data_IF_698532423814
#
_entry.id   IF_698532423814
#
_cell.length_a   1.000
_cell.length_b   1.000
_cell.length_c   1.000
_cell.angle_alpha   90.00
_cell.angle_beta   90.00
_cell.angle_gamma   90.00
#
_symmetry.space_group_name_H-M   'P 1'
#
loop_
_entity.id
_entity.type
_entity.pdbx_description
1 polymer ?
#
# COMPACT_ATOMS: atom_id res chain seq x y z
N UNK A 1 11.44 21.59 14.87
CA UNK A 1 11.00 22.14 13.79
C UNK A 1 10.09 21.38 13.15
N UNK A 2 8.32 21.87 13.75
CA UNK A 2 7.47 20.95 13.01
C UNK A 2 6.44 22.45 12.38
N UNK A 3 6.08 22.47 11.21
CA UNK A 3 5.84 23.72 10.28
C UNK A 3 3.93 22.64 10.07
N UNK A 4 2.72 24.02 10.65
CA UNK A 4 1.89 23.62 9.90
C UNK A 4 0.95 24.19 8.45
N UNK A 5 0.09 23.65 8.30
CA UNK A 5 -0.44 23.31 6.82
C UNK A 5 -1.94 24.31 6.71
N UNK A 6 -1.95 25.65 6.26
CA UNK A 6 -2.91 26.26 6.87
C UNK A 6 -3.67 26.14 5.33
N UNK A 7 -5.07 25.82 4.95
CA UNK A 7 -6.19 25.87 4.13
C UNK A 7 -6.81 27.21 3.83
N UNK A 8 -7.00 27.23 3.27
CA UNK A 8 -8.54 28.62 2.94
C UNK A 8 -8.99 28.17 1.20
N UNK A 9 -10.65 28.07 1.77
CA UNK A 9 -11.76 28.17 0.59
C UNK A 9 -12.15 29.70 0.32
N UNK A 10 -12.58 29.57 -0.66
CA UNK A 10 -13.17 31.46 -1.41
C UNK A 10 -14.52 30.69 -1.99
N UNK A 11 -15.90 31.50 -1.63
CA UNK A 11 -16.98 31.31 -2.17
C UNK A 11 -16.89 32.79 -3.12
N UNK A 12 -17.67 33.13 -4.09
CA UNK A 12 -18.46 34.34 -4.64
C UNK A 12 -20.05 33.59 -5.59
N UNK A 13 -20.92 34.79 -5.04
CA UNK A 13 -22.09 34.83 -5.77
C UNK A 13 -22.13 35.22 -6.65
N UNK A 14 -23.09 35.17 -7.59
CA UNK A 14 -24.25 35.22 -8.68
C UNK A 14 -24.53 36.52 -9.53
N UNK A 15 -25.36 36.88 -10.53
CA UNK A 15 -25.61 37.55 -11.45
C UNK A 15 -26.59 38.57 -11.19
N UNK A 16 -26.81 39.90 -12.22
CA UNK A 16 -28.45 39.78 -12.60
C UNK A 16 -28.09 40.36 -14.17
N UNK A 17 -29.59 40.45 -14.28
CA UNK A 17 -30.12 40.16 -15.97
C UNK A 17 -30.98 41.92 -16.16
N UNK A 18 -31.66 41.82 -17.73
CA UNK A 18 -32.81 42.28 -18.23
C UNK A 18 -32.07 43.82 -19.67
N UNK A 19 -33.47 43.78 -20.18
CA UNK A 19 -34.43 43.22 -21.19
C UNK A 19 -34.86 44.43 -21.77
N UNK A 20 -35.63 44.01 -22.92
CA UNK A 20 -36.84 44.94 -23.36
C UNK A 20 -36.33 45.25 -25.11
N UNK A 21 -36.77 44.97 -25.91
CA UNK A 21 -38.26 44.57 -26.58
C UNK A 21 -39.40 45.68 -27.20
N UNK A 22 -39.58 45.39 -28.07
CA UNK A 22 -40.88 45.51 -28.51
C UNK A 22 -41.16 46.55 -30.00
N UNK A 23 -42.09 46.22 -31.08
CA UNK A 23 -42.86 46.47 -31.99
C UNK A 23 -43.39 48.27 -32.45
N UNK A 24 -43.47 47.88 -34.04
CA UNK A 24 -44.89 48.05 -34.36
C UNK A 24 -45.33 48.01 -36.01
N UNK A 25 -46.36 47.56 -36.25
CA UNK A 25 -46.69 47.34 -37.59
C UNK A 25 -47.53 48.36 -38.70
N UNK A 26 -47.78 47.70 -40.07
CA UNK A 26 -48.93 48.33 -41.10
C UNK A 26 -48.23 47.95 -42.07
N UNK A 27 -48.96 47.89 -43.50
CA UNK A 27 -50.40 47.14 -43.69
C UNK A 27 -50.48 47.20 -45.04
N UNK A 28 -51.13 46.59 -45.97
CA UNK A 28 -51.78 46.03 -46.59
C UNK A 28 -51.51 46.52 -48.53
N UNK A 29 -52.48 45.53 -49.22
CA UNK A 29 -52.52 44.83 -50.82
C UNK A 29 -51.83 44.05 -51.72
N UNK A 30 -52.15 43.16 -52.10
CA UNK A 30 -52.03 42.41 -53.18
C UNK A 30 -52.75 42.45 -54.48
N UNK A 31 -52.75 42.04 -55.82
CA UNK A 31 -51.88 41.29 -56.34
C UNK A 31 -51.40 41.11 -57.64
N UNK A 32 -49.78 41.07 -58.21
CA UNK A 32 -49.89 40.35 -59.70
C UNK A 32 -48.53 39.91 -59.33
N UNK A 33 -48.59 38.34 -60.35
CA UNK A 33 -47.70 38.26 -61.20
C UNK A 33 -46.56 37.58 -60.89
N UNK A 34 -46.24 36.39 -60.93
CA UNK A 34 -44.61 35.89 -62.05
C UNK A 34 -43.61 36.67 -61.66
N UNK A 35 -42.95 36.10 -60.36
CA UNK A 35 -41.33 36.48 -60.70
C UNK A 35 -41.01 35.27 -59.50
N UNK A 36 -39.64 34.03 -59.64
CA UNK A 36 -38.91 34.13 -59.10
C UNK A 36 -38.64 33.23 -57.10
N UNK A 37 -38.94 32.16 -56.98
CA UNK A 37 -38.13 31.38 -55.95
C UNK A 37 -36.83 32.51 -55.72
N UNK A 38 -37.08 33.61 -55.22
CA UNK A 38 -35.54 34.29 -54.89
C UNK A 38 -35.49 33.25 -53.67
N UNK A 39 -34.19 32.40 -53.60
CA UNK A 39 -33.00 31.58 -52.90
C UNK A 39 -32.59 33.17 -51.80
N UNK A 40 -33.19 33.71 -51.00
CA UNK A 40 -32.29 34.76 -50.23
C UNK A 40 -31.57 34.07 -49.41
N UNK A 41 -30.29 33.83 -50.17
CA UNK A 41 -29.34 33.42 -49.12
C UNK A 41 -28.98 34.53 -47.93
N UNK A 42 -29.49 34.72 -46.57
CA UNK A 42 -29.45 35.44 -45.55
C UNK A 42 -28.11 35.14 -44.82
N UNK A 43 -27.59 36.00 -45.58
CA UNK A 43 -26.06 36.16 -45.03
C UNK A 43 -26.20 36.34 -43.45
N UNK A 44 -25.45 35.56 -42.79
CA UNK A 44 -26.19 34.73 -41.02
C UNK A 44 -25.08 36.51 -40.76
N UNK A 45 -26.45 37.11 -39.68
CA UNK A 45 -26.26 38.18 -39.12
C UNK A 45 -24.87 38.10 -38.41
N UNK A 46 -24.28 39.46 -38.16
CA UNK A 46 -23.22 39.48 -37.85
C UNK A 46 -22.90 38.96 -36.49
N UNK A 47 -23.67 39.22 -35.48
CA UNK A 47 -24.39 38.55 -34.07
C UNK A 47 -23.99 36.76 -34.33
N UNK A 48 -25.27 36.57 -35.05
CA UNK A 48 -25.41 34.86 -34.95
C UNK A 48 -23.58 34.60 -35.47
N UNK A 49 -22.94 35.68 -36.57
CA UNK A 49 -21.35 35.00 -36.72
C UNK A 49 -20.45 35.25 -35.42
N UNK A 50 -20.79 35.72 -34.87
CA UNK A 50 -20.33 36.33 -33.06
C UNK A 50 -20.56 34.53 -32.39
N UNK A 51 -21.59 34.68 -32.23
CA UNK A 51 -21.82 33.28 -31.24
C UNK A 51 -21.78 32.42 -31.87
N UNK A 52 -21.55 32.02 -33.14
CA UNK A 52 -21.20 30.94 -33.58
C UNK A 52 -19.78 30.28 -33.37
N UNK A 53 -19.00 31.85 -33.56
CA UNK A 53 -17.75 32.12 -32.66
C UNK A 53 -16.95 31.83 -31.63
N UNK A 54 -18.24 32.40 -30.36
CA UNK A 54 -18.35 31.90 -29.45
C UNK A 54 -18.62 30.40 -28.73
N UNK A 55 -19.19 29.90 -29.39
CA UNK A 55 -19.76 28.45 -29.33
C UNK A 55 -18.65 27.51 -30.01
N UNK A 56 -17.77 27.50 -31.08
CA UNK A 56 -16.84 27.50 -31.72
C UNK A 56 -15.64 27.24 -30.25
N UNK A 57 -15.39 28.21 -30.02
CA UNK A 57 -13.83 28.69 -29.24
C UNK A 57 -14.32 27.65 -27.80
N UNK A 58 -15.58 28.01 -27.47
CA UNK A 58 -16.24 27.00 -26.27
C UNK A 58 -15.95 25.17 -26.17
N UNK A 59 -15.96 24.94 -27.49
CA UNK A 59 -16.12 23.67 -27.57
C UNK A 59 -14.25 23.91 -28.24
N UNK A 60 -14.24 24.14 -28.98
CA UNK A 60 -12.47 23.68 -28.96
C UNK A 60 -11.71 23.93 -27.33
N UNK A 61 -11.98 24.85 -26.41
CA UNK A 61 -11.75 24.82 -24.98
C UNK A 61 -11.98 24.09 -24.41
N UNK A 62 -13.17 23.02 -24.32
CA UNK A 62 -13.45 21.91 -24.12
C UNK A 62 -12.86 20.70 -24.67
N UNK A 63 -12.45 20.60 -25.86
CA UNK A 63 -11.52 19.60 -26.64
C UNK A 63 -10.09 19.69 -25.80
N UNK A 64 -9.58 20.82 -25.97
CA UNK A 64 -8.41 20.87 -25.17
C UNK A 64 -8.49 20.81 -23.94
N UNK A 65 -9.44 20.93 -22.81
CA UNK A 65 -9.68 20.19 -21.83
C UNK A 65 -9.54 18.44 -21.18
N UNK A 66 -10.38 18.43 -22.29
CA UNK A 66 -10.70 16.46 -22.62
C UNK A 66 -9.19 15.87 -22.86
N UNK A 67 -8.94 16.73 -24.07
CA UNK A 67 -7.56 15.81 -24.58
C UNK A 67 -6.00 16.94 -23.40
N UNK A 68 -6.72 17.11 -22.39
CA UNK A 68 -5.22 17.57 -21.31
C UNK A 68 -5.55 16.61 -20.20
N UNK A 69 -6.76 16.14 -20.22
CA UNK A 69 -7.15 15.59 -19.09
C UNK A 69 -7.14 14.04 -19.80
N UNK A 70 -7.08 13.70 -20.90
CA UNK A 70 -7.06 12.31 -21.27
C UNK A 70 -5.03 12.08 -21.09
N UNK A 71 -4.75 12.89 -21.67
CA UNK A 71 -3.40 13.42 -21.85
C UNK A 71 -2.91 13.10 -20.22
N UNK A 72 -3.83 13.98 -19.29
CA UNK A 72 -2.83 13.63 -18.21
C UNK A 72 -2.87 12.87 -17.18
N UNK A 73 -4.23 11.91 -17.86
CA UNK A 73 -4.34 10.21 -17.19
C UNK A 73 -3.77 9.73 -17.85
N UNK A 74 -3.68 9.76 -18.89
CA UNK A 74 -2.84 8.61 -19.72
C UNK A 74 -1.53 8.83 -19.37
N UNK A 75 -0.85 9.81 -19.32
CA UNK A 75 0.24 10.08 -18.63
C UNK A 75 0.36 9.82 -17.03
N UNK A 76 -0.57 9.95 -16.34
CA UNK A 76 -0.76 9.35 -15.08
C UNK A 76 -0.89 7.97 -15.31
N UNK A 77 -1.31 7.40 -16.30
CA UNK A 77 -1.46 5.77 -16.76
C UNK A 77 -0.19 5.46 -16.59
N UNK A 78 0.58 6.19 -17.68
CA UNK A 78 2.04 6.24 -18.33
C UNK A 78 3.04 6.70 -17.33
N UNK A 79 2.66 6.95 -16.04
CA UNK A 79 3.80 7.40 -15.07
C UNK A 79 3.42 6.04 -14.43
N UNK A 80 2.52 5.65 -14.38
CA UNK A 80 1.68 4.21 -13.76
C UNK A 80 2.65 3.24 -14.54
N UNK A 81 2.93 3.20 -15.83
CA UNK A 81 3.30 2.17 -16.22
C UNK A 81 4.96 2.50 -17.12
N UNK A 82 5.79 3.56 -16.81
CA UNK A 82 7.12 4.00 -16.28
C UNK A 82 7.91 4.06 -15.27
N UNK A 83 7.38 2.96 -14.47
CA UNK A 83 8.56 2.42 -13.33
C UNK A 83 8.62 0.99 -14.57
N UNK A 84 9.53 0.90 -14.91
CA UNK A 84 10.48 -0.08 -15.56
C UNK A 84 11.59 -0.64 -14.24
N UNK A 85 11.14 -1.00 -14.08
CA UNK A 85 11.56 -2.24 -13.04
C UNK A 85 11.69 -3.58 -13.56
N UNK A 86 12.83 -4.15 -13.57
CA UNK A 86 12.51 -5.91 -13.73
C UNK A 86 11.86 -6.61 -13.05
N UNK A 87 10.67 -7.19 -13.13
CA UNK A 87 10.41 -7.81 -12.18
C UNK A 87 11.34 -9.30 -12.37
N UNK A 88 12.21 -8.67 -11.98
CA UNK A 88 12.89 -10.29 -11.29
C UNK A 88 12.19 -11.06 -10.53
N UNK A 89 10.97 -12.46 -10.79
CA UNK A 89 10.79 -13.29 -9.77
C UNK A 89 11.85 -13.56 -9.06
N UNK A 90 11.44 -13.50 -7.44
CA UNK A 90 11.83 -13.65 -6.35
C UNK A 90 10.93 -15.08 -5.86
N UNK A 91 10.70 -15.91 -7.05
CA UNK A 91 9.76 -16.84 -6.76
C UNK A 91 8.76 -16.90 -5.57
N UNK A 92 7.99 -16.02 -5.60
CA UNK A 92 7.12 -15.81 -4.60
C UNK A 92 7.43 -14.97 -3.33
N UNK A 93 8.26 -14.45 -3.22
CA UNK A 93 8.37 -13.87 -1.98
C UNK A 93 8.39 -12.36 -2.06
N UNK A 94 8.39 -12.03 -3.46
CA UNK A 94 8.12 -10.60 -3.22
C UNK A 94 6.52 -10.38 -3.99
N UNK A 95 5.69 -11.27 -4.03
CA UNK A 95 4.23 -12.01 -4.20
C UNK A 95 4.01 -11.93 -2.16
N UNK A 96 4.36 -12.44 -1.61
CA UNK A 96 4.20 -12.20 -0.49
C UNK A 96 3.61 -11.01 0.31
N UNK A 97 4.36 -10.17 0.21
CA UNK A 97 4.00 -8.67 0.08
C UNK A 97 2.79 -8.27 -0.63
N UNK A 98 2.01 -9.08 -1.62
CA UNK A 98 0.18 -9.18 -1.92
C UNK A 98 -0.47 -9.37 -1.38
N UNK A 99 -0.24 -11.08 -0.77
CA UNK A 99 -1.28 -11.82 0.01
C UNK A 99 -1.18 -10.78 1.35
N UNK A 100 -3.05 -10.79 1.61
CA UNK A 100 -3.30 -10.36 2.93
C UNK A 100 -4.37 -11.08 3.52
N UNK A 101 -4.59 -11.33 4.70
CA UNK A 101 -5.49 -11.34 5.29
C UNK A 101 -6.29 -10.43 6.70
N UNK A 102 -7.64 -10.79 6.50
CA UNK A 102 -8.30 -10.47 7.94
C UNK A 102 -8.57 -11.01 9.40
N UNK A 103 -8.02 -10.46 10.33
CA UNK A 103 -7.67 -10.48 11.61
C UNK A 103 -8.28 -9.85 12.62
N UNK A 104 -9.39 -10.51 13.39
CA UNK A 104 -9.86 -9.89 14.65
C UNK A 104 -9.20 -10.12 15.57
N UNK A 105 -8.12 -9.42 16.94
CA UNK A 105 -7.39 -9.36 17.77
C UNK A 105 -8.57 -9.92 18.41
N UNK A 106 -7.65 -10.97 19.38
CA UNK A 106 -8.20 -11.58 20.56
C UNK A 106 -7.03 -11.44 21.55
N UNK A 107 -8.23 -11.63 22.96
CA UNK A 107 -6.91 -11.23 24.37
C UNK A 107 -6.41 -13.08 24.24
N UNK A 108 -5.43 -13.71 23.75
CA UNK A 108 -4.84 -14.87 24.25
C UNK A 108 -3.52 -14.37 25.21
N UNK A 109 -3.65 -13.82 26.28
CA UNK A 109 -2.37 -13.66 27.17
C UNK A 109 -2.09 -15.01 27.92
N UNK A 110 -2.81 -16.45 27.87
CA UNK A 110 -2.84 -17.41 27.80
C UNK A 110 -1.10 -17.84 27.57
N UNK A 111 -1.08 -17.61 26.05
CA UNK A 111 0.06 -17.91 25.09
C UNK A 111 1.20 -17.08 25.61
N UNK A 112 1.36 -16.47 26.54
CA UNK A 112 2.14 -15.43 27.16
C UNK A 112 2.80 -15.87 28.78
N UNK A 113 1.76 -16.54 29.23
CA UNK A 113 2.72 -17.18 30.47
C UNK A 113 3.71 -18.56 30.50
N UNK A 114 4.10 -18.36 31.39
CA UNK A 114 5.14 -19.17 31.87
C UNK A 114 4.13 -20.66 31.45
N UNK A 115 4.15 -21.45 31.22
CA UNK A 115 3.39 -22.67 30.72
C UNK A 115 3.71 -23.46 29.48
N UNK A 116 3.43 -24.81 29.73
CA UNK A 116 3.85 -25.47 28.70
C UNK A 116 3.53 -25.45 27.00
N UNK A 117 1.76 -25.08 27.02
CA UNK A 117 1.29 -24.87 26.42
C UNK A 117 1.60 -23.56 25.58
N UNK A 118 2.05 -22.12 26.51
CA UNK A 118 2.84 -21.19 26.01
C UNK A 118 4.61 -21.81 25.23
N UNK A 119 5.01 -22.54 25.96
CA UNK A 119 6.34 -22.96 25.64
C UNK A 119 6.36 -23.56 24.30
N UNK A 120 5.32 -24.64 23.94
CA UNK A 120 4.98 -25.47 22.95
C UNK A 120 4.60 -24.50 21.84
N UNK A 121 3.24 -23.63 22.21
CA UNK A 121 2.95 -22.71 20.77
C UNK A 121 4.25 -21.71 20.59
N UNK A 122 5.03 -21.25 21.50
CA UNK A 122 6.01 -20.49 20.88
C UNK A 122 7.49 -21.28 19.76
N UNK A 123 7.46 -22.73 20.58
CA UNK A 123 8.35 -23.06 19.68
C UNK A 123 8.01 -23.54 18.37
N UNK A 124 6.27 -23.78 18.04
CA UNK A 124 6.23 -24.09 17.00
C UNK A 124 6.04 -23.25 16.07
N UNK A 125 5.61 -21.47 16.79
CA UNK A 125 5.54 -20.67 15.80
C UNK A 125 7.38 -20.00 15.57
N UNK A 126 7.93 -20.40 16.14
CA UNK A 126 9.42 -20.25 15.70
C UNK A 126 9.71 -21.42 14.64
N UNK A 127 9.64 -22.58 14.63
CA UNK A 127 9.60 -23.66 14.11
C UNK A 127 11.36 -23.58 13.87
N UNK A 128 11.98 -23.32 12.63
CA UNK A 128 13.01 -23.27 12.40
C UNK A 128 14.12 -22.01 12.52
N UNK A 129 13.32 -21.29 13.08
CA UNK A 129 13.80 -20.01 13.04
C UNK A 129 13.85 -18.85 11.31
N UNK A 130 12.85 -19.53 10.91
CA UNK A 130 12.61 -18.45 9.51
C UNK A 130 13.84 -18.93 8.26
N UNK A 131 15.01 -19.51 8.85
CA UNK A 131 16.06 -20.40 8.12
C UNK A 131 16.28 -20.52 6.82
N UNK A 132 16.18 -19.77 5.77
CA UNK A 132 16.12 -20.17 4.29
C UNK A 132 17.48 -20.17 3.54
N UNK A 133 17.46 -21.40 1.99
CA UNK A 133 19.03 -21.42 1.53
C UNK A 133 18.14 -21.32 0.26
N UNK A 134 18.97 -19.96 -0.50
CA UNK A 134 18.50 -19.77 -1.97
C UNK A 134 19.97 -19.93 -2.57
N UNK A 135 19.47 -20.38 -3.71
CA UNK A 135 20.82 -20.00 -4.64
C UNK A 135 21.45 -18.57 -4.59
N UNK A 136 22.75 -18.96 -4.74
CA UNK A 136 23.56 -17.79 -4.75
C UNK A 136 23.80 -16.81 -5.56
N UNK A 137 23.48 -17.32 -6.93
CA UNK A 137 23.80 -16.02 -7.89
C UNK A 137 22.12 -15.61 -8.41
N UNK A 138 21.71 -16.47 -8.31
CA UNK A 138 19.84 -16.10 -8.34
C UNK A 138 19.42 -15.29 -7.55
N UNK A 139 19.38 -14.97 -6.04
CA UNK A 139 19.41 -14.22 -4.90
C UNK A 139 20.48 -12.63 -5.12
N UNK A 140 21.52 -12.75 -5.59
CA UNK A 140 22.06 -11.59 -6.38
C UNK A 140 21.73 -11.25 -7.38
N UNK A 141 20.99 -11.51 -8.50
CA UNK A 141 20.38 -11.07 -9.62
C UNK A 141 19.17 -10.64 -8.97
N UNK A 142 18.31 -11.06 -7.70
CA UNK A 142 17.17 -10.38 -7.35
C UNK A 142 17.42 -9.04 -6.37
N UNK A 143 18.81 -8.77 -6.42
CA UNK A 143 19.18 -7.72 -5.46
C UNK A 143 19.07 -7.62 -4.09
N UNK A 144 19.00 -9.00 -3.82
CA UNK A 144 19.63 -9.33 -2.27
C UNK A 144 21.22 -8.93 -1.93
N UNK A 145 21.58 -8.77 -0.85
CA UNK A 145 23.08 -8.51 0.01
C UNK A 145 23.71 -9.90 -0.29
N UNK A 146 24.68 -10.38 -0.43
CA UNK A 146 25.53 -11.07 -0.23
C UNK A 146 25.57 -12.01 1.46
N UNK A 147 25.03 -12.99 1.57
CA UNK A 147 25.11 -13.62 2.68
C UNK A 147 26.01 -14.49 2.76
N UNK A 148 26.08 -15.58 4.20
CA UNK A 148 26.79 -16.42 4.01
C UNK A 148 26.54 -18.09 3.58
N UNK A 149 27.35 -18.37 2.78
CA UNK A 149 27.22 -19.82 2.25
C UNK A 149 26.83 -21.02 2.85
N UNK A 150 26.08 -21.63 2.13
CA UNK A 150 25.47 -23.25 2.97
C UNK A 150 26.74 -23.84 3.32
N UNK A 151 27.10 -24.14 4.57
CA UNK A 151 27.85 -25.43 4.93
C UNK A 151 27.85 -26.94 3.64
N UNK A 152 26.68 -27.14 3.38
CA UNK A 152 26.55 -28.51 2.63
C UNK A 152 26.50 -28.12 0.89
N UNK A 153 26.50 -26.57 0.49
CA UNK A 153 25.81 -26.29 -0.88
C UNK A 153 26.75 -25.17 -0.87
N UNK A 154 27.97 -25.24 -1.53
CA UNK A 154 28.71 -23.51 -1.98
C UNK A 154 28.08 -22.49 -3.13
N UNK A 155 27.26 -23.07 -3.42
CA UNK A 155 26.26 -22.25 -4.61
C UNK A 155 24.76 -21.93 -3.98
N UNK A 156 24.96 -22.40 -2.68
CA UNK A 156 23.66 -21.62 -1.97
C UNK A 156 23.82 -20.46 -0.72
N UNK A 157 23.03 -19.56 -0.61
CA UNK A 157 23.77 -18.46 0.52
C UNK A 157 22.14 -18.91 1.56
N UNK A 158 22.30 -18.69 2.75
CA UNK A 158 21.89 -18.90 4.41
C UNK A 158 21.06 -17.58 4.22
N UNK A 159 19.61 -17.16 4.73
CA UNK A 159 19.12 -16.41 4.51
C UNK A 159 18.03 -16.38 6.35
N UNK A 160 17.70 -15.04 6.24
CA UNK A 160 16.72 -15.67 7.51
C UNK A 160 14.95 -14.39 7.22
N UNK A 161 14.41 -15.21 7.16
CA UNK A 161 13.01 -14.40 7.48
C UNK A 161 12.63 -13.55 8.25
N UNK A 162 12.95 -12.01 8.12
CA UNK A 162 12.92 -11.61 9.35
C UNK A 162 11.84 -11.05 10.35
N UNK A 163 10.70 -11.23 10.05
CA UNK A 163 9.51 -11.89 10.97
C UNK A 163 9.84 -13.05 12.02
N UNK A 164 10.23 -13.72 12.11
CA UNK A 164 11.37 -14.50 13.03
C UNK A 164 12.29 -14.30 14.07
N UNK A 165 13.04 -13.57 13.34
CA UNK A 165 13.93 -12.30 14.31
C UNK A 165 12.77 -11.64 15.21
N UNK A 166 12.01 -11.27 15.05
CA UNK A 166 11.44 -10.52 15.34
C UNK A 166 10.18 -10.97 16.64
N UNK A 167 9.60 -12.53 16.32
CA UNK A 167 9.43 -13.60 17.02
C UNK A 167 9.61 -13.55 18.28
N UNK A 168 11.28 -13.58 17.76
CA UNK A 168 12.50 -14.46 18.64
C UNK A 168 12.20 -13.55 19.37
N UNK A 169 12.67 -11.89 19.44
CA UNK A 169 13.26 -11.11 20.51
C UNK A 169 11.79 -11.20 21.14
N UNK A 170 10.81 -10.95 20.68
CA UNK A 170 9.48 -11.27 21.57
C UNK A 170 9.03 -12.39 22.47
N UNK A 171 9.35 -13.12 21.79
CA UNK A 171 9.85 -14.40 22.64
C UNK A 171 11.04 -14.60 23.98
N UNK A 172 12.21 -14.03 23.81
CA UNK A 172 12.88 -13.64 24.77
C UNK A 172 12.89 -12.82 25.87
N UNK A 173 12.24 -11.70 25.45
CA UNK A 173 11.25 -10.99 26.08
C UNK A 173 10.22 -11.84 26.87
N UNK A 174 9.47 -11.82 26.34
CA UNK A 174 8.41 -13.09 27.29
C UNK A 174 9.33 -13.95 28.47
N UNK A 175 10.31 -14.90 27.97
CA UNK A 175 10.83 -15.43 29.19
C UNK A 175 11.45 -14.47 30.26
N UNK A 176 11.97 -13.45 29.82
CA UNK A 176 12.71 -12.85 30.83
C UNK A 176 11.68 -12.31 31.99
N UNK A 177 10.36 -11.83 31.16
CA UNK A 177 9.55 -11.47 31.86
C UNK A 177 8.77 -12.35 33.07
N UNK A 178 8.50 -13.62 32.37
CA UNK A 178 7.06 -14.62 33.27
C UNK A 178 7.28 -15.70 33.45
N UNK A 179 8.97 -16.25 33.26
CA UNK A 179 9.53 -17.66 33.82
C UNK A 179 9.75 -17.49 34.77
N UNK A 180 9.49 -18.55 35.68
CA UNK A 180 9.83 -19.00 37.16
C UNK A 180 11.52 -19.12 36.89
N UNK A 181 12.19 -19.50 36.48
CA UNK A 181 13.51 -19.38 36.34
C UNK A 181 13.89 -19.00 34.96
N UNK A 182 14.01 -17.20 35.01
CA UNK A 182 14.47 -16.38 34.28
C UNK A 182 15.69 -16.64 33.57
N UNK A 183 16.55 -16.50 32.45
CA UNK A 183 17.46 -16.40 32.02
C UNK A 183 18.48 -15.53 33.11
N UNK A 184 19.93 -15.68 32.95
CA UNK A 184 20.59 -14.03 33.39
C UNK A 184 20.18 -13.24 32.19
N UNK A 185 20.31 -12.04 33.11
CA UNK A 185 19.38 -10.97 32.07
C UNK A 185 20.93 -10.42 31.82
N UNK A 186 20.99 -10.34 30.25
CA UNK A 186 21.63 -9.73 29.26
C UNK A 186 21.31 -8.28 29.28
N UNK A 187 21.00 -7.10 29.75
CA UNK A 187 20.67 -5.84 29.08
C UNK A 187 21.12 -5.50 27.80
N UNK A 188 22.93 -5.87 27.23
CA UNK A 188 22.70 -5.57 25.85
C UNK A 188 21.48 -6.18 24.78
N UNK A 189 21.22 -7.44 25.24
CA UNK A 189 20.67 -8.60 24.45
C UNK A 189 19.35 -7.92 24.09
N UNK A 190 18.98 -7.70 25.90
CA UNK A 190 17.42 -7.02 25.74
C UNK A 190 17.20 -5.63 25.21
N UNK A 191 17.89 -5.14 25.06
CA UNK A 191 18.04 -3.22 24.21
C UNK A 191 17.66 -3.89 23.07
N UNK A 192 18.08 -4.89 22.39
CA UNK A 192 18.57 -5.15 21.11
C UNK A 192 17.03 -5.92 20.82
N UNK A 193 16.13 -6.42 21.45
CA UNK A 193 15.45 -6.95 21.18
C UNK A 193 14.11 -6.57 21.48
N UNK A 194 14.13 -5.33 22.47
CA UNK A 194 13.03 -4.18 22.79
C UNK A 194 13.09 -3.30 21.41
N UNK A 195 14.52 -2.72 21.26
CA UNK A 195 14.47 -1.58 19.72
C UNK A 195 14.09 -2.50 18.45
N UNK A 196 14.47 -3.39 18.28
CA UNK A 196 14.10 -4.53 17.02
C UNK A 196 12.62 -4.39 16.95
N UNK A 197 11.76 -4.99 17.76
CA UNK A 197 11.03 -5.13 17.89
C UNK A 197 10.09 -3.62 17.42
N UNK A 198 10.69 -2.68 18.49
CA UNK A 198 9.71 -1.34 18.01
C UNK A 198 10.33 -1.04 16.43
N UNK A 199 11.02 -1.22 15.98
CA UNK A 199 11.81 -0.94 14.39
C UNK A 199 10.45 -1.85 13.74
N UNK A 200 9.72 -2.77 13.41
CA UNK A 200 9.54 -3.73 13.18
C UNK A 200 7.97 -3.47 13.28
N UNK A 201 7.43 -2.45 14.35
CA UNK A 201 6.04 -1.49 14.47
C UNK A 201 6.06 -0.44 13.97
N UNK A 202 7.45 0.27 13.49
CA UNK A 202 7.35 1.35 13.05
C UNK A 202 7.62 1.09 11.23
N UNK A 203 8.18 -0.17 10.98
CA UNK A 203 8.14 -0.06 9.53
C UNK A 203 6.92 -0.55 9.14
N UNK A 204 5.87 -1.33 9.69
CA UNK A 204 4.68 -2.00 9.37
C UNK A 204 3.54 -1.51 10.25
N UNK A 205 3.39 0.15 10.37
CA UNK A 205 2.24 0.69 11.15
C UNK A 205 0.67 0.10 10.71
N UNK A 206 0.36 -0.41 12.00
CA UNK A 206 -1.30 -0.83 11.41
C UNK A 206 -1.88 0.71 11.98
N UNK A 207 -2.85 1.00 11.15
CA UNK A 207 -3.57 2.07 10.86
C UNK A 207 -4.63 2.23 11.17
N UNK A 208 -5.54 0.94 11.54
CA UNK A 208 -6.62 0.67 11.86
C UNK A 208 -6.89 0.92 13.14
N UNK A 209 -8.44 2.23 13.33
CA UNK A 209 -9.27 2.97 14.59
C UNK A 209 -9.57 1.99 15.27
N UNK A 210 -9.24 2.15 16.58
CA UNK A 210 -9.82 1.07 17.55
C UNK A 210 -10.79 2.39 18.44
N UNK A 211 -11.76 1.36 18.80
CA UNK A 211 -13.32 2.52 19.62
C UNK A 211 -12.56 2.14 21.51
N UNK A 212 -13.15 2.93 21.84
CA UNK A 212 -13.22 2.86 23.23
C UNK A 212 -14.82 3.47 23.84
N UNK A 213 -15.14 3.32 25.18
CA UNK A 213 -16.25 3.33 25.95
C UNK A 213 -16.02 4.26 26.98
N UNK A 214 -14.83 4.37 27.40
CA UNK A 214 -14.23 5.19 28.85
C UNK A 214 -13.36 5.96 29.42
N UNK A 215 -13.12 6.29 27.65
CA UNK A 215 -10.96 6.84 27.43
C UNK A 215 -10.21 6.72 27.72
N UNK A 216 -10.32 5.63 28.53
CA UNK A 216 -9.32 4.72 29.95
C UNK A 216 -8.40 3.48 28.92
N UNK A 217 -9.65 2.71 28.28
CA UNK A 217 -8.69 1.62 27.45
C UNK A 217 -9.33 1.68 25.90
N UNK A 218 -8.73 1.25 24.74
CA UNK A 218 -9.10 0.80 23.59
C UNK A 218 -9.47 -0.60 23.39
N UNK A 219 -10.58 -0.96 22.42
CA UNK A 219 -11.05 -2.08 22.21
C UNK A 219 -9.81 -2.70 21.44
N UNK A 220 -10.00 -4.35 21.93
CA UNK A 220 -8.76 -5.01 21.24
C UNK A 220 -9.67 -5.92 20.24
N UNK A 221 -10.90 -5.70 19.49
CA UNK A 221 -11.80 -6.09 18.48
C UNK A 221 -12.07 -5.86 17.57
N UNK A 222 -11.38 -4.66 16.88
CA UNK A 222 -11.47 -3.96 15.43
C UNK A 222 -10.78 -5.65 14.62
N UNK A 223 -11.20 -5.30 13.35
CA UNK A 223 -10.46 -6.09 12.36
C UNK A 223 -9.40 -5.31 12.00
N UNK A 224 -7.96 -6.06 11.86
CA UNK A 224 -6.94 -5.32 11.37
C UNK A 224 -6.45 -6.08 10.35
N UNK A 225 -6.16 -5.50 9.22
CA UNK A 225 -5.57 -5.94 7.83
C UNK A 225 -4.14 -6.52 7.94
N UNK A 226 -3.75 -7.73 7.75
CA UNK A 226 -2.39 -8.41 7.90
C UNK A 226 -1.48 -8.67 7.12
N UNK A 227 -0.76 -9.28 6.55
CA UNK A 227 0.11 -10.16 6.35
C UNK A 227 -0.41 -11.41 6.11
N UNK A 228 -0.73 -12.70 5.14
CA UNK A 228 -1.21 -13.65 4.90
C UNK A 228 0.11 -14.47 5.59
N UNK A 229 0.24 -14.70 6.78
CA UNK A 229 1.04 -16.00 7.65
C UNK A 229 1.29 -16.71 7.18
N UNK A 230 0.13 -17.52 6.81
CA UNK A 230 0.21 -19.04 6.09
C UNK A 230 1.12 -19.22 4.81
N UNK A 231 0.64 -18.20 3.79
CA UNK A 231 1.86 -18.15 2.18
C UNK A 231 2.88 -17.74 2.78
N UNK A 232 3.55 -16.91 3.62
CA UNK A 232 4.64 -16.69 4.06
C UNK A 232 5.37 -18.07 4.81
N UNK A 233 4.55 -18.83 5.45
CA UNK A 233 5.25 -20.14 6.16
C UNK A 233 5.16 -20.66 5.31
N UNK A 234 4.44 -20.98 3.96
CA UNK A 234 4.43 -21.87 3.18
C UNK A 234 6.02 -22.12 2.39
N UNK A 235 5.93 -20.66 1.88
CA UNK A 235 7.19 -20.51 1.11
C UNK A 235 8.50 -20.23 2.01
N UNK A 236 9.13 -20.14 3.20
CA UNK A 236 9.71 -20.66 4.47
C UNK A 236 9.77 -21.97 4.29
N UNK A 237 8.67 -22.73 4.77
CA UNK A 237 9.33 -24.04 4.32
C UNK A 237 9.65 -24.64 3.24
N UNK A 238 9.41 -23.98 1.66
CA UNK A 238 9.64 -24.65 0.42
C UNK A 238 11.47 -24.32 0.54
N UNK A 239 11.86 -23.31 0.92
CA UNK A 239 12.73 -22.72 0.97
C UNK A 239 13.24 -23.25 1.94
N UNK A 240 13.16 -23.89 2.87
CA UNK A 240 14.24 -23.92 4.39
C UNK A 240 15.51 -24.42 4.38
N UNK A 241 16.17 -23.89 4.96
CA UNK A 241 17.37 -24.90 5.24
C UNK A 241 17.02 -26.21 6.24
N UNK A 242 17.40 -27.64 4.91
CA UNK A 242 16.67 -28.57 5.90
C UNK A 242 17.83 -29.15 7.30
N UNK A 243 19.05 -29.03 6.67
CA UNK A 243 20.12 -29.04 7.59
C UNK A 243 20.33 -28.09 8.82
N UNK A 244 19.35 -27.39 8.78
CA UNK A 244 19.75 -26.30 10.19
C UNK A 244 19.30 -26.66 11.78
N UNK A 245 18.67 -27.35 11.37
CA UNK A 245 18.11 -27.93 13.12
C UNK A 245 19.54 -29.15 13.60
N UNK A 246 20.07 -29.91 12.81
CA UNK A 246 21.23 -30.60 13.03
C UNK A 246 22.25 -29.39 12.64
N UNK A 247 22.88 -28.92 12.42
CA UNK A 247 23.62 -27.93 12.45
C UNK A 247 23.73 -26.81 13.66
N UNK A 248 22.31 -26.62 13.94
CA UNK A 248 22.12 -26.06 15.45
C UNK A 248 22.40 -27.08 16.87
N UNK A 249 22.11 -28.03 16.93
CA UNK A 249 22.42 -29.30 17.72
C UNK A 249 23.71 -29.50 18.07
N UNK A 250 24.63 -29.70 16.70
CA UNK A 250 25.59 -29.71 17.17
C UNK A 250 27.24 -28.48 17.09
N UNK A 251 26.45 -27.14 17.00
CA UNK A 251 26.77 -25.95 17.52
C UNK A 251 26.81 -25.71 18.65
N UNK A 252 25.42 -26.27 19.37
CA UNK A 252 25.25 -26.08 20.75
C UNK A 252 26.16 -27.21 21.87
N UNK A 253 25.87 -28.58 21.03
CA UNK A 253 27.14 -29.79 21.24
C UNK A 253 28.51 -29.17 21.55
N UNK A 254 28.74 -28.40 20.81
CA UNK A 254 30.35 -28.26 20.46
C UNK A 254 30.89 -26.99 21.76
N UNK A 255 29.68 -26.41 22.42
CA UNK A 255 29.81 -25.05 23.40
C UNK A 255 30.09 -23.45 22.52
N UNK A 256 30.06 -23.59 21.59
CA UNK A 256 30.00 -22.24 20.38
C UNK A 256 28.89 -21.28 20.71
#
# INVERSE_FOLDING_TARGET
>A
MLSPWKSRSNNTPVSDINAAGDLSEKGELLPKDSSEIVYQSQRPNRSQLIHIGIITLELLLLLLLIGGYVVSNSSRQSDKHHHHHPHHSVDGLSQLGSYNTTMRFHNQSELLRDSDEANVYWKELLGTGGVISLNTQWALEQGLRPSAESPSDPNQSIYQVDVFHALHCLNSIRINLVAENKPEWNEKHMLHCLDYVRHQLLCHPDLTLVTTNDLDEFVLNETHQCRDYGAMLEWVHSHRWVEFPDWLENKTAKGH
#
